data_IF_750741995786
#
_entry.id   IF_750741995786
#
_cell.length_a   1.000
_cell.length_b   1.000
_cell.length_c   1.000
_cell.angle_alpha   90.00
_cell.angle_beta   90.00
_cell.angle_gamma   90.00
#
_symmetry.space_group_name_H-M   'P 1'
#
loop_
_entity.id
_entity.type
_entity.pdbx_description
1 polymer ?
#
# COMPACT_ATOMS: atom_id res chain seq x y z
N UNK A 1 -14.44 -10.46 -24.13
CA UNK A 1 -15.12 -9.22 -23.80
C UNK A 1 -16.07 -9.13 -22.69
N UNK A 2 -15.43 -9.00 -21.92
CA UNK A 2 -15.68 -8.79 -20.17
C UNK A 2 -16.17 -9.88 -19.27
N UNK A 3 -16.00 -10.34 -18.09
CA UNK A 3 -15.71 -9.01 -17.04
C UNK A 3 -15.87 -10.51 -15.91
N UNK A 4 -14.71 -11.07 -15.85
CA UNK A 4 -14.08 -11.81 -14.42
C UNK A 4 -12.95 -11.06 -13.81
N UNK A 5 -12.52 -10.23 -13.33
CA UNK A 5 -11.30 -9.17 -13.40
C UNK A 5 -11.70 -9.43 -11.87
N UNK A 6 -11.33 -10.75 -11.18
CA UNK A 6 -11.00 -10.97 -9.81
C UNK A 6 -11.63 -9.89 -8.66
N UNK A 7 -12.87 -10.63 -8.15
CA UNK A 7 -13.35 -9.54 -6.68
C UNK A 7 -12.72 -10.35 -5.57
N UNK A 8 -11.51 -10.15 -5.31
CA UNK A 8 -11.49 -11.28 -3.92
C UNK A 8 -11.72 -10.38 -2.64
N UNK A 9 -13.14 -10.25 -2.49
CA UNK A 9 -13.53 -9.36 -1.08
C UNK A 9 -12.66 -9.58 -0.16
N UNK A 10 -12.25 -11.10 0.36
CA UNK A 10 -11.33 -11.08 1.01
C UNK A 10 -9.83 -11.41 0.75
N UNK A 11 -9.01 -10.14 1.33
CA UNK A 11 -7.43 -10.32 1.28
C UNK A 11 -7.04 -10.51 2.98
N UNK A 12 -6.78 -11.41 3.01
CA UNK A 12 -6.57 -11.51 4.46
C UNK A 12 -5.47 -10.95 5.11
N UNK A 13 -5.08 -9.74 4.91
CA UNK A 13 -4.10 -9.00 5.12
C UNK A 13 -3.98 -8.97 7.03
N UNK A 14 -2.62 -9.13 6.98
CA UNK A 14 -1.88 -8.99 8.55
C UNK A 14 -2.26 -7.56 9.38
N UNK A 15 -2.64 -6.52 8.59
CA UNK A 15 -3.22 -5.49 8.72
C UNK A 15 -4.61 -5.62 9.30
N UNK A 16 -6.08 -6.33 8.52
CA UNK A 16 -7.25 -6.61 8.59
C UNK A 16 -7.14 -7.15 10.15
N UNK A 17 -6.57 -8.26 10.29
CA UNK A 17 -6.49 -9.00 11.44
C UNK A 17 -5.98 -8.14 12.71
N UNK A 18 -4.96 -7.41 12.85
CA UNK A 18 -4.92 -6.35 13.41
C UNK A 18 -5.97 -5.14 13.41
N UNK A 19 -6.76 -4.65 12.93
CA UNK A 19 -7.63 -4.18 12.73
C UNK A 19 -9.10 -4.50 13.86
N UNK A 20 -9.30 -6.23 13.62
CA UNK A 20 -10.51 -6.26 14.00
C UNK A 20 -9.69 -6.71 15.58
N UNK A 21 -8.53 -7.10 16.00
CA UNK A 21 -8.55 -7.42 17.33
C UNK A 21 -8.72 -6.03 17.73
N UNK A 22 -8.11 -5.15 17.91
CA UNK A 22 -8.27 -3.62 18.04
C UNK A 22 -9.65 -3.14 18.27
N UNK A 23 -10.58 -3.56 17.41
CA UNK A 23 -11.87 -3.25 17.40
C UNK A 23 -12.58 -4.52 18.34
N UNK A 24 -12.41 -5.66 18.26
CA UNK A 24 -12.97 -6.68 19.64
C UNK A 24 -12.20 -5.91 21.06
N UNK A 25 -11.16 -5.39 20.79
CA UNK A 25 -10.82 -4.67 22.63
C UNK A 25 -11.69 -3.99 22.53
N UNK A 26 -12.29 -2.87 21.52
CA UNK A 26 -12.73 -1.53 21.82
C UNK A 26 -14.22 -2.03 22.33
N UNK A 27 -14.88 -2.99 21.24
CA UNK A 27 -16.06 -3.46 22.31
C UNK A 27 -16.45 -3.90 23.65
N UNK A 28 -15.19 -4.81 23.36
CA UNK A 28 -15.36 -5.80 25.26
C UNK A 28 -15.02 -4.62 26.19
N UNK A 29 -14.48 -3.62 26.04
CA UNK A 29 -13.94 -2.35 27.04
C UNK A 29 -15.88 -1.63 27.26
N UNK A 30 -16.04 -1.60 26.08
CA UNK A 30 -17.78 -1.01 25.94
C UNK A 30 -18.58 -1.44 26.64
N UNK A 31 -18.42 -2.90 26.93
CA UNK A 31 -19.34 -4.44 27.31
C UNK A 31 -19.12 -4.19 29.09
N UNK A 32 -17.69 -3.66 29.02
CA UNK A 32 -17.32 -3.77 30.73
C UNK A 32 -17.91 -2.91 31.09
N UNK A 33 -17.70 -1.79 30.56
CA UNK A 33 -18.07 -0.23 30.73
C UNK A 33 -19.64 -0.40 31.18
N UNK A 34 -20.44 -0.61 30.21
CA UNK A 34 -21.53 -0.53 30.34
C UNK A 34 -22.41 -1.99 31.28
N UNK A 35 -22.06 -2.75 31.43
CA UNK A 35 -22.18 -3.94 32.09
C UNK A 35 -21.88 -3.77 33.15
N UNK A 36 -21.13 -2.69 33.65
CA UNK A 36 -20.63 -2.31 35.19
C UNK A 36 -21.53 -0.91 36.11
N UNK A 37 -22.37 0.01 34.96
CA UNK A 37 -22.86 0.99 35.29
C UNK A 37 -24.15 0.52 35.01
N UNK A 38 -24.46 -0.35 34.31
CA UNK A 38 -26.13 -1.13 34.29
C UNK A 38 -26.42 -2.27 35.90
N UNK A 39 -24.79 -2.76 36.25
CA UNK A 39 -25.39 -3.30 37.38
C UNK A 39 -25.12 -1.98 38.68
N UNK A 40 -24.32 -1.00 38.43
CA UNK A 40 -24.59 -0.35 39.56
C UNK A 40 -26.22 0.62 39.69
N UNK A 41 -25.88 0.85 38.32
CA UNK A 41 -27.67 1.41 38.56
C UNK A 41 -28.76 0.77 39.03
N UNK A 42 -28.81 -0.50 38.47
CA UNK A 42 -29.91 -1.73 38.75
C UNK A 42 -29.64 -1.82 40.62
N UNK A 43 -28.57 -2.14 41.63
CA UNK A 43 -28.44 -1.85 42.76
C UNK A 43 -28.72 -1.03 43.16
N UNK A 44 -28.58 0.31 42.84
CA UNK A 44 -28.78 1.65 43.19
C UNK A 44 -30.55 1.55 43.28
N UNK A 45 -31.34 0.67 42.76
CA UNK A 45 -33.11 1.02 42.31
C UNK A 45 -33.18 0.30 43.38
N UNK A 46 -34.02 0.40 44.72
CA UNK A 46 -34.73 0.05 45.84
C UNK A 46 -35.88 -0.75 45.27
N UNK A 47 -36.76 -0.25 44.75
CA UNK A 47 -38.01 -0.86 43.87
C UNK A 47 -38.02 -0.68 42.53
N UNK A 48 -37.26 -1.51 41.76
CA UNK A 48 -38.17 -1.43 40.19
C UNK A 48 -39.45 -1.24 39.46
N UNK A 49 -40.21 -0.23 39.59
CA UNK A 49 -41.50 -0.09 38.62
C UNK A 49 -41.46 -0.18 37.09
N UNK A 50 -42.74 -0.02 36.86
CA UNK A 50 -42.66 -0.83 35.51
C UNK A 50 -41.85 0.34 34.46
N UNK A 51 -41.62 1.56 34.83
CA UNK A 51 -41.43 2.46 33.77
C UNK A 51 -40.07 2.82 34.65
N UNK A 52 -39.31 2.45 35.35
CA UNK A 52 -37.97 1.79 35.53
C UNK A 52 -37.41 0.44 34.67
N UNK A 53 -38.11 -0.57 34.68
CA UNK A 53 -38.18 -1.50 33.94
C UNK A 53 -38.31 -1.14 32.25
N UNK A 54 -39.21 -0.19 31.99
CA UNK A 54 -39.34 0.42 30.44
C UNK A 54 -37.93 1.14 30.25
N UNK A 55 -37.03 1.88 31.27
CA UNK A 55 -36.13 2.83 31.20
C UNK A 55 -34.92 1.57 30.87
N UNK A 56 -34.76 0.33 31.89
CA UNK A 56 -33.97 -0.03 31.15
C UNK A 56 -33.65 -0.80 30.34
N UNK A 57 -34.80 -1.74 29.40
CA UNK A 57 -35.34 -2.41 28.46
C UNK A 57 -34.61 -1.24 27.38
N UNK A 58 -35.17 0.02 27.23
CA UNK A 58 -34.33 0.82 26.12
C UNK A 58 -33.05 1.02 26.07
N UNK A 59 -32.76 1.30 27.44
CA UNK A 59 -31.09 1.58 27.62
C UNK A 59 -30.41 0.49 26.85
N UNK A 60 -30.52 -0.68 27.33
CA UNK A 60 -29.81 -1.97 26.49
C UNK A 60 -30.54 -2.55 25.39
N UNK A 61 -31.48 -1.97 24.75
CA UNK A 61 -31.51 -1.92 23.34
C UNK A 61 -30.89 -1.11 22.47
N UNK A 62 -30.62 0.07 22.98
CA UNK A 62 -29.56 1.01 22.73
C UNK A 62 -28.49 1.08 22.56
N UNK A 63 -27.92 0.12 23.68
CA UNK A 63 -26.47 -0.25 23.75
C UNK A 63 -25.94 -1.33 22.66
N UNK A 64 -26.80 -2.34 22.53
CA UNK A 64 -26.63 -3.46 21.47
C UNK A 64 -27.08 -2.79 19.99
N UNK A 65 -27.80 -2.06 19.87
CA UNK A 65 -28.07 -1.02 18.35
C UNK A 65 -26.76 -0.58 18.57
N UNK A 66 -26.16 0.38 19.13
CA UNK A 66 -24.37 1.28 19.08
C UNK A 66 -23.66 0.29 19.09
N UNK A 67 -23.67 -1.23 19.31
CA UNK A 67 -22.33 -1.75 19.44
C UNK A 67 -22.51 -2.44 18.31
N UNK A 68 -23.76 -2.70 17.71
CA UNK A 68 -23.67 -3.11 15.99
C UNK A 68 -23.12 -2.67 15.50
N UNK A 69 -24.06 -1.01 15.38
CA UNK A 69 -23.19 0.02 14.56
C UNK A 69 -21.86 0.15 14.45
N UNK A 70 -21.02 -0.22 16.11
CA UNK A 70 -19.63 0.36 16.22
C UNK A 70 -18.72 -0.95 15.04
N UNK A 71 -19.37 -2.26 15.35
CA UNK A 71 -19.21 -3.62 14.94
C UNK A 71 -19.24 -3.21 13.34
N UNK A 72 -20.30 -2.77 12.64
CA UNK A 72 -20.22 -2.82 11.53
C UNK A 72 -19.49 -1.37 10.93
N UNK A 73 -19.43 -0.42 11.16
CA UNK A 73 -18.73 0.50 10.72
C UNK A 73 -17.07 0.62 10.66
N UNK A 74 -16.53 -0.30 12.17
CA UNK A 74 -14.99 -0.62 12.13
C UNK A 74 -15.00 -1.95 11.12
N UNK A 75 -15.69 -2.74 10.64
CA UNK A 75 -15.38 -3.54 9.49
C UNK A 75 -15.30 -3.02 9.01
N UNK A 76 -16.46 -2.25 8.30
CA UNK A 76 -16.30 -1.55 6.59
C UNK A 76 -15.14 -0.48 6.62
N UNK A 77 -14.60 0.03 7.96
CA UNK A 77 -13.68 1.34 7.80
C UNK A 77 -12.36 0.18 7.80
N UNK A 78 -12.02 -0.70 8.27
CA UNK A 78 -11.22 -1.56 8.01
C UNK A 78 -10.84 -2.30 6.80
N UNK A 79 -11.67 -2.70 6.04
CA UNK A 79 -11.61 -3.08 4.54
C UNK A 79 -11.29 -1.62 3.88
N UNK A 80 -11.59 -0.68 3.36
CA UNK A 80 -11.26 0.49 3.19
C UNK A 80 -9.95 1.04 2.99
N UNK A 81 -9.25 0.15 4.32
CA UNK A 81 -8.02 0.46 4.84
C UNK A 81 -6.95 -0.37 4.18
N UNK A 82 -7.21 -1.62 4.76
CA UNK A 82 -6.44 -2.37 4.39
C UNK A 82 -5.92 -3.06 2.73
N UNK A 83 -7.48 -2.95 1.86
CA UNK A 83 -7.52 -3.24 1.01
C UNK A 83 -6.48 -2.55 -0.01
N UNK A 84 -6.68 -0.97 -0.13
CA UNK A 84 -5.44 -0.37 -0.67
C UNK A 84 -4.19 -0.31 -0.09
N UNK A 85 -3.95 -0.48 1.55
CA UNK A 85 -2.70 -0.41 2.09
C UNK A 85 -2.04 -1.96 1.11
N UNK A 86 -2.36 -2.77 1.67
CA UNK A 86 -2.31 -4.19 0.44
C UNK A 86 -1.36 -3.90 -1.21
N UNK A 87 -2.28 -3.32 -1.75
CA UNK A 87 -2.46 -2.81 -2.99
C UNK A 87 -0.92 -2.08 -3.11
N UNK A 88 -0.64 -1.00 -2.19
CA UNK A 88 0.45 -0.36 -2.00
C UNK A 88 1.65 -1.31 -1.53
N UNK A 89 1.68 -2.25 -0.36
CA UNK A 89 2.60 -3.37 -0.49
C UNK A 89 3.21 -3.90 -1.78
N UNK A 90 2.16 -4.48 -2.71
CA UNK A 90 2.34 -5.22 -3.39
C UNK A 90 3.09 -4.74 -5.17
N UNK A 91 3.03 -3.42 -4.74
CA UNK A 91 3.65 -2.35 -5.61
C UNK A 91 4.84 -2.31 -5.14
N UNK A 92 5.13 -1.49 -4.09
CA UNK A 92 6.29 -1.55 -3.34
C UNK A 92 7.40 -2.59 -3.31
N UNK A 93 6.75 -4.55 -3.53
CA UNK A 93 7.84 -5.38 -3.43
C UNK A 93 7.95 -5.51 -5.17
N UNK A 94 7.18 -5.29 -5.77
CA UNK A 94 7.77 -4.97 -7.48
C UNK A 94 8.66 -4.06 -7.85
N UNK A 95 9.16 -2.81 -7.19
CA UNK A 95 9.61 -1.60 -7.75
C UNK A 95 10.59 -2.41 -6.72
N UNK A 96 11.02 -2.79 -5.73
CA UNK A 96 12.12 -3.18 -4.98
C UNK A 96 13.42 -4.38 -6.12
N UNK A 97 11.57 -4.92 -7.12
CA UNK A 97 12.34 -6.05 -8.21
C UNK A 97 12.76 -5.22 -9.02
N UNK A 98 12.50 -4.12 -9.31
CA UNK A 98 13.18 -3.30 -10.35
C UNK A 98 12.18 -2.96 -11.47
N UNK A 99 11.01 -3.65 -11.00
CA UNK A 99 9.92 -3.09 -11.87
C UNK A 99 8.75 -1.72 -11.57
N UNK A 100 9.73 -0.91 -12.19
CA UNK A 100 8.60 0.62 -11.85
C UNK A 100 7.73 0.92 -13.64
N UNK A 101 7.04 0.03 -14.00
CA UNK A 101 6.51 0.07 -14.79
C UNK A 101 4.75 0.47 -14.08
N UNK A 102 4.29 -0.02 -13.08
CA UNK A 102 3.22 0.08 -12.54
C UNK A 102 3.10 0.81 -11.31
N UNK A 103 1.76 1.04 -11.51
CA UNK A 103 1.13 2.95 -10.66
C UNK A 103 -0.17 1.79 -9.63
N UNK A 104 -0.43 2.72 -8.83
CA UNK A 104 -1.84 2.32 -7.92
C UNK A 104 -3.29 3.16 -8.36
N UNK A 105 -3.96 2.01 -8.38
CA UNK A 105 -5.32 3.30 -8.81
C UNK A 105 -6.29 2.13 -7.74
N UNK A 106 -6.88 3.36 -7.17
CA UNK A 106 -7.71 2.54 -5.55
C UNK A 106 -9.13 2.89 -6.18
N UNK A 107 -10.24 2.18 -6.19
CA UNK A 107 -11.47 1.76 -5.88
C UNK A 107 -12.04 3.42 -5.50
N UNK A 108 -13.07 3.89 -5.82
CA UNK A 108 -13.84 5.24 -6.02
C UNK A 108 -14.26 4.61 -4.25
N UNK A 109 -14.05 5.79 -3.35
CA UNK A 109 -14.59 5.24 -2.01
C UNK A 109 -13.28 4.89 -0.94
N UNK A 110 -12.09 4.38 -1.39
CA UNK A 110 -11.50 3.89 -0.87
C UNK A 110 -10.72 5.06 -0.01
N UNK A 111 -10.02 5.06 1.57
CA UNK A 111 -9.65 5.91 2.09
C UNK A 111 -8.17 6.79 1.87
N UNK A 112 -7.50 5.67 1.39
CA UNK A 112 -5.82 6.41 0.69
C UNK A 112 -5.75 6.98 -0.41
N UNK A 113 -6.66 7.29 -1.33
CA UNK A 113 -6.30 8.31 -2.90
C UNK A 113 -5.47 9.44 -2.56
N UNK A 114 -5.68 10.43 -1.21
CA UNK A 114 -4.27 10.87 -1.59
C UNK A 114 -3.57 10.49 -1.19
N UNK A 115 -2.72 9.61 -0.96
CA UNK A 115 -1.79 8.52 -0.92
C UNK A 115 -1.66 7.95 -2.27
N UNK A 116 -2.08 7.25 -2.75
CA UNK A 116 -2.35 7.30 -4.17
C UNK A 116 -1.90 8.34 -5.03
N UNK A 117 -2.24 9.44 -5.02
CA UNK A 117 -1.69 10.71 -5.95
C UNK A 117 -0.19 10.69 -5.66
N UNK A 118 -0.09 10.74 -4.24
CA UNK A 118 1.04 11.30 -4.21
C UNK A 118 2.73 9.88 -4.35
N UNK A 119 1.99 8.81 -4.12
CA UNK A 119 2.86 7.28 -4.64
C UNK A 119 2.92 7.52 -6.09
N UNK A 120 1.51 7.68 -6.86
CA UNK A 120 2.29 8.04 -7.89
C UNK A 120 2.78 8.99 -8.97
N UNK A 121 2.89 10.32 -8.08
CA UNK A 121 3.98 11.48 -8.37
C UNK A 121 5.04 10.85 -8.18
N UNK A 122 5.78 10.20 -7.06
CA UNK A 122 6.79 9.54 -6.42
C UNK A 122 7.23 8.65 -7.38
N UNK A 123 6.20 7.35 -8.30
CA UNK A 123 6.45 6.92 -9.13
C UNK A 123 6.93 7.54 -10.70
N UNK A 124 6.34 8.44 -11.16
CA UNK A 124 7.00 8.94 -12.29
C UNK A 124 8.10 9.71 -11.87
N UNK A 125 8.51 10.28 -11.26
CA UNK A 125 9.86 10.73 -10.73
C UNK A 125 10.82 9.78 -11.18
N UNK A 126 10.76 8.47 -10.30
CA UNK A 126 11.28 7.53 -11.00
C UNK A 126 12.10 7.19 -11.99
N UNK A 127 10.65 7.22 -12.55
CA UNK A 127 10.50 6.43 -14.23
C UNK A 127 11.01 7.49 -15.16
N UNK A 128 11.02 9.08 -15.16
CA UNK A 128 11.52 9.88 -15.53
C UNK A 128 13.61 9.78 -15.34
N UNK A 129 13.81 9.30 -14.10
CA UNK A 129 15.16 9.77 -13.50
C UNK A 129 15.84 8.43 -13.93
N UNK A 130 15.04 7.06 -14.07
CA UNK A 130 15.63 5.91 -14.94
C UNK A 130 15.44 6.17 -16.44
N UNK A 131 14.30 6.90 -17.16
CA UNK A 131 14.40 7.41 -18.35
C UNK A 131 15.93 8.48 -19.20
N UNK A 132 15.75 8.92 -18.14
CA UNK A 132 17.15 10.06 -18.56
C UNK A 132 18.38 9.30 -18.06
N UNK A 133 18.86 8.67 -17.65
CA UNK A 133 19.51 7.50 -17.09
C UNK A 133 20.16 6.69 -18.19
N UNK A 134 19.28 5.88 -18.82
CA UNK A 134 18.58 5.07 -20.07
C UNK A 134 19.42 6.04 -21.46
N UNK A 135 18.89 6.91 -21.74
CA UNK A 135 18.99 8.12 -22.45
C UNK A 135 20.69 8.42 -22.34
N UNK A 136 21.17 8.65 -21.22
CA UNK A 136 22.80 9.44 -21.39
C UNK A 136 23.59 7.96 -21.31
N UNK A 137 23.09 6.69 -20.94
CA UNK A 137 23.80 5.38 -21.26
C UNK A 137 23.52 5.23 -22.63
N UNK A 138 22.59 5.20 -23.36
CA UNK A 138 22.47 5.04 -24.79
C UNK A 138 23.38 6.25 -25.91
N UNK A 139 23.86 7.14 -25.33
CA UNK A 139 24.77 8.52 -25.73
C UNK A 139 26.18 8.32 -25.71
N UNK A 140 26.31 7.51 -24.19
CA UNK A 140 28.35 6.98 -24.20
C UNK A 140 28.12 5.62 -24.85
N UNK A 141 26.96 5.02 -24.93
CA UNK A 141 27.27 3.83 -26.02
C UNK A 141 27.59 4.44 -27.63
N UNK A 142 27.01 5.23 -27.47
CA UNK A 142 27.30 5.87 -29.03
C UNK A 142 28.48 6.38 -29.27
N UNK A 143 29.32 7.44 -28.32
CA UNK A 143 30.35 8.40 -28.52
C UNK A 143 31.44 6.81 -28.66
N UNK A 144 31.35 5.97 -27.44
CA UNK A 144 32.34 4.77 -27.30
C UNK A 144 32.45 4.59 -28.84
N UNK A 145 31.20 4.00 -29.77
CA UNK A 145 31.53 3.42 -31.13
C UNK A 145 32.20 4.21 -31.94
N UNK A 146 31.50 5.46 -31.78
CA UNK A 146 31.86 6.26 -32.56
C UNK A 146 33.65 6.60 -32.40
N UNK A 147 34.10 6.67 -31.14
CA UNK A 147 35.70 6.57 -31.17
C UNK A 147 36.49 5.34 -31.64
N UNK A 148 35.96 4.18 -31.54
CA UNK A 148 36.37 2.77 -31.88
C UNK A 148 36.49 3.12 -33.38
N UNK A 149 35.46 3.45 -33.88
CA UNK A 149 35.30 3.42 -35.35
C UNK A 149 36.96 4.65 -36.24
N UNK A 150 36.66 5.39 -35.25
CA UNK A 150 37.85 6.30 -35.48
C UNK A 150 39.18 6.40 -35.33
N UNK A 151 39.42 5.23 -34.00
CA UNK A 151 40.89 4.48 -33.61
C UNK A 151 40.91 3.02 -34.55
N UNK A 152 40.13 3.05 -35.28
CA UNK A 152 40.53 1.88 -36.31
C UNK A 152 40.98 2.40 -37.53
N UNK A 153 41.32 3.74 -37.97
CA UNK A 153 41.20 4.29 -39.37
C UNK A 153 42.39 4.76 -38.67
N UNK A 154 42.99 4.82 -37.32
CA UNK A 154 44.34 5.51 -36.89
C UNK A 154 45.54 4.85 -36.76
N UNK A 155 45.24 3.26 -37.13
CA UNK A 155 46.02 1.93 -37.64
C UNK A 155 47.87 2.55 -36.99
N UNK A 156 48.33 3.03 -35.90
CA UNK A 156 49.76 3.16 -35.71
C UNK A 156 49.41 2.86 -34.27
N UNK A 157 50.33 2.28 -33.21
CA UNK A 157 50.74 2.90 -31.89
C UNK A 157 50.12 1.16 -31.23
N UNK A 158 51.43 0.74 -30.20
CA UNK A 158 51.05 0.04 -29.30
C UNK A 158 50.03 0.16 -28.21
N UNK A 159 50.21 1.56 -28.07
CA UNK A 159 48.89 2.38 -27.19
C UNK A 159 47.81 2.62 -28.06
N UNK A 160 47.54 2.55 -28.89
CA UNK A 160 45.92 2.87 -29.87
C UNK A 160 45.30 1.03 -29.51
N UNK A 161 46.12 0.04 -29.46
CA UNK A 161 45.88 -1.26 -29.39
C UNK A 161 45.13 -1.28 -27.78
N UNK A 162 46.21 -1.32 -27.12
CA UNK A 162 45.62 -1.29 -25.82
C UNK A 162 44.57 -0.74 -25.34
N UNK A 163 44.07 0.83 -25.62
CA UNK A 163 42.87 1.74 -25.41
C UNK A 163 42.18 1.19 -26.46
N UNK A 164 42.31 0.15 -27.76
CA UNK A 164 40.96 0.01 -28.13
C UNK A 164 40.41 -1.47 -27.32
N UNK A 165 41.43 -2.53 -26.89
CA UNK A 165 41.29 -3.06 -25.32
C UNK A 165 40.51 -2.63 -24.50
N UNK A 166 40.45 -1.79 -23.54
CA UNK A 166 39.98 -1.19 -22.78
C UNK A 166 38.72 -0.62 -23.18
N UNK A 167 38.13 0.21 -24.16
CA UNK A 167 36.64 0.63 -24.70
C UNK A 167 36.22 -0.63 -25.29
N UNK A 168 36.71 -1.85 -25.87
CA UNK A 168 36.04 -3.35 -25.62
C UNK A 168 35.42 -3.87 -24.76
N UNK A 169 36.10 -3.74 -23.44
CA UNK A 169 36.29 -4.13 -22.71
C UNK A 169 34.82 -3.74 -21.65
N UNK A 170 34.99 -2.38 -21.57
CA UNK A 170 33.90 -1.32 -21.03
C UNK A 170 32.47 -1.72 -22.00
N UNK A 171 32.73 -1.57 -23.34
CA UNK A 171 31.06 -1.76 -23.68
C UNK A 171 30.69 -3.30 -23.98
N UNK A 172 31.60 -4.27 -23.19
CA UNK A 172 30.79 -5.59 -22.72
C UNK A 172 30.23 -5.06 -21.54
N UNK A 173 31.11 -5.19 -20.86
CA UNK A 173 30.52 -4.92 -19.21
C UNK A 173 29.10 -3.74 -19.53
N UNK A 174 28.84 -3.02 -20.10
CA UNK A 174 27.76 -2.35 -20.52
C UNK A 174 26.17 -2.79 -20.94
N UNK A 175 26.52 -4.02 -21.76
CA UNK A 175 26.04 -5.16 -21.98
C UNK A 175 24.98 -5.61 -21.36
N UNK A 176 26.15 -6.02 -20.16
CA UNK A 176 25.44 -6.88 -18.97
C UNK A 176 24.75 -6.42 -18.26
#
# INVERSE_FOLDING_TARGET
>A
MGLFKRQQIYINTDLQIKMSIFLIIIVTIEVILFGGIFYYALSMSQKVTDNIYRFYVLLLCSFVGMTLLNIFLGVFLSHKIAGPIYAFEMRIKNITNGDVSNFVDLRQGDMLRDFETSFNEMMHAIRKAVAEDRKTLDSVHKKISELNNKLDKISAGKEAEEFKAGLKEISTEMKS
#
